data_IF_332011578950
#
_entry.id   IF_332011578950
#
_cell.length_a   1.000
_cell.length_b   1.000
_cell.length_c   1.000
_cell.angle_alpha   90.00
_cell.angle_beta   90.00
_cell.angle_gamma   90.00
#
_symmetry.space_group_name_H-M   'P 1'
#
loop_
_entity.id
_entity.type
_entity.pdbx_description
1 polymer ?
#
# COMPACT_ATOMS: atom_id res chain seq x y z
N UNK A 1 -17.98 0.18 7.07
CA UNK A 1 -17.27 1.01 6.29
C UNK A 1 -16.78 0.86 4.74
N UNK A 2 -17.13 1.50 4.11
CA UNK A 2 -16.97 1.17 2.48
C UNK A 2 -15.36 0.50 2.50
N UNK A 3 -15.06 -0.03 1.58
CA UNK A 3 -13.33 -0.38 1.54
C UNK A 3 -13.23 -0.18 -0.24
N UNK A 4 -14.28 -0.75 -0.67
CA UNK A 4 -14.00 -0.19 -2.31
C UNK A 4 -15.76 -0.54 -2.90
N UNK A 5 -15.24 0.45 -4.30
CA UNK A 5 -16.76 0.46 -5.37
C UNK A 5 -16.61 -0.55 -6.09
N UNK A 6 -17.17 -1.60 -6.67
CA UNK A 6 -17.08 -1.81 -8.22
C UNK A 6 -18.33 -1.64 -9.22
N UNK A 7 -18.52 -1.08 -10.09
CA UNK A 7 -19.24 -0.87 -11.04
C UNK A 7 -18.93 -0.39 -11.97
N UNK A 8 -20.04 -0.16 -13.33
CA UNK A 8 -19.85 0.65 -14.16
C UNK A 8 -19.31 1.90 -13.81
N UNK A 9 -18.44 2.62 -15.05
CA UNK A 9 -18.48 3.91 -15.03
C UNK A 9 -18.74 4.88 -16.13
N UNK A 10 -19.83 5.47 -15.03
CA UNK A 10 -20.89 6.43 -16.07
C UNK A 10 -20.26 7.84 -16.62
N UNK A 11 -19.57 7.83 -15.73
CA UNK A 11 -19.03 9.47 -16.08
C UNK A 11 -17.12 9.99 -14.64
N UNK A 12 -17.08 10.74 -15.80
CA UNK A 12 -15.54 11.51 -15.12
C UNK A 12 -15.48 13.13 -15.30
N UNK A 13 -14.97 13.78 -14.27
CA UNK A 13 -14.65 15.03 -14.46
C UNK A 13 -13.33 15.53 -14.01
N UNK A 14 -12.29 16.17 -13.93
CA UNK A 14 -10.92 16.25 -13.85
C UNK A 14 -10.70 15.98 -12.18
N UNK A 15 -11.56 15.98 -11.32
CA UNK A 15 -11.37 15.20 -10.08
C UNK A 15 -12.21 14.26 -9.07
N UNK A 16 -13.51 13.97 -10.02
CA UNK A 16 -14.38 13.30 -9.62
C UNK A 16 -15.05 11.97 -10.32
N UNK A 17 -14.78 10.80 -10.58
CA UNK A 17 -15.44 9.75 -11.43
C UNK A 17 -16.83 9.29 -10.60
N UNK A 18 -17.80 8.81 -11.25
CA UNK A 18 -18.93 8.33 -11.30
C UNK A 18 -19.13 6.66 -11.51
N UNK A 19 -19.72 6.32 -10.38
CA UNK A 19 -19.61 4.56 -10.48
C UNK A 19 -20.94 4.07 -10.63
N UNK A 20 -21.65 3.75 -11.33
CA UNK A 20 -23.14 2.75 -10.75
C UNK A 20 -23.28 1.77 -10.52
N UNK A 21 -23.46 1.33 -9.33
CA UNK A 21 -23.30 -0.10 -8.82
C UNK A 21 -24.60 -0.27 -8.15
N UNK A 22 -25.74 -1.10 -8.59
CA UNK A 22 -27.11 -2.08 -8.23
C UNK A 22 -27.94 -0.70 -7.84
N UNK A 23 -27.92 0.35 -9.21
CA UNK A 23 -28.70 1.17 -9.38
C UNK A 23 -28.56 2.59 -8.35
N UNK A 24 -27.45 2.78 -7.83
CA UNK A 24 -26.84 4.01 -7.00
C UNK A 24 -25.38 4.68 -7.90
N UNK A 25 -25.68 5.50 -8.18
CA UNK A 25 -24.42 6.08 -8.85
C UNK A 25 -24.05 7.01 -7.36
N UNK A 26 -22.50 6.59 -7.98
CA UNK A 26 -21.67 7.46 -6.93
C UNK A 26 -20.79 8.34 -7.08
N UNK A 27 -20.72 9.59 -6.37
CA UNK A 27 -19.57 10.37 -7.32
C UNK A 27 -18.44 10.14 -5.89
N UNK A 28 -17.26 9.81 -6.32
CA UNK A 28 -15.96 9.86 -5.76
C UNK A 28 -14.79 10.63 -6.29
N UNK A 29 -14.45 11.16 -5.46
CA UNK A 29 -13.15 12.01 -5.67
C UNK A 29 -11.63 11.80 -5.73
N UNK A 30 -11.50 11.94 -6.94
CA UNK A 30 -10.19 10.86 -7.50
C UNK A 30 -9.00 11.79 -7.84
N UNK A 31 -8.01 11.87 -7.43
CA UNK A 31 -6.61 12.25 -8.24
C UNK A 31 -6.63 12.44 -9.74
N UNK A 32 -6.57 13.15 -10.19
CA UNK A 32 -6.22 13.80 -11.98
C UNK A 32 -5.34 12.45 -12.61
N UNK A 33 -4.42 12.05 -11.85
CA UNK A 33 -3.83 10.22 -12.30
C UNK A 33 -5.01 9.01 -12.37
N UNK A 34 -5.23 8.72 -11.25
CA UNK A 34 -6.58 8.12 -11.03
C UNK A 34 -7.67 8.59 -12.61
N UNK A 35 -7.98 9.01 -12.40
CA UNK A 35 -9.24 9.62 -13.61
C UNK A 35 -8.73 9.01 -15.45
N UNK A 36 -7.25 9.33 -15.57
CA UNK A 36 -6.76 8.83 -16.93
C UNK A 36 -6.31 7.20 -16.99
N UNK A 37 -6.05 6.92 -15.48
CA UNK A 37 -5.98 5.54 -15.34
C UNK A 37 -7.19 4.56 -15.28
N UNK A 38 -8.15 4.91 -14.96
CA UNK A 38 -9.93 4.19 -14.89
C UNK A 38 -10.30 3.45 -16.20
N UNK A 39 -9.74 4.10 -17.41
CA UNK A 39 -10.22 3.51 -18.45
C UNK A 39 -11.08 4.27 -19.29
N UNK A 40 -12.10 3.94 -20.00
CA UNK A 40 -13.41 4.56 -20.39
C UNK A 40 -14.70 4.09 -19.73
N UNK A 41 -15.38 5.48 -20.23
CA UNK A 41 -16.89 5.30 -19.25
C UNK A 41 -17.20 4.07 -20.44
N UNK A 42 -18.28 3.70 -19.39
CA UNK A 42 -18.77 2.30 -19.80
C UNK A 42 -18.19 0.98 -19.26
N UNK A 43 -16.82 1.02 -19.35
CA UNK A 43 -15.98 -0.16 -18.17
C UNK A 43 -16.30 -0.48 -17.07
N UNK A 44 -16.75 -1.91 -16.74
CA UNK A 44 -16.46 -1.92 -15.32
C UNK A 44 -15.16 -2.00 -14.67
N UNK A 45 -15.28 -0.95 -13.22
CA UNK A 45 -13.70 -0.41 -12.76
C UNK A 45 -14.13 -0.95 -11.16
N UNK A 46 -13.27 -0.83 -10.31
CA UNK A 46 -12.75 -0.92 -9.35
C UNK A 46 -12.29 0.27 -8.54
N UNK A 47 -12.42 0.93 -7.15
CA UNK A 47 -11.81 2.29 -6.97
C UNK A 47 -12.03 1.58 -5.31
N UNK A 48 -10.80 2.02 -4.80
CA UNK A 48 -10.73 1.72 -3.25
C UNK A 48 -11.43 3.05 -2.42
N UNK A 49 -11.81 2.60 -1.06
CA UNK A 49 -12.51 3.78 -0.88
C UNK A 49 -11.92 4.40 0.38
N UNK A 50 -12.14 5.77 0.56
CA UNK A 50 -12.29 6.11 1.91
C UNK A 50 -13.29 7.40 2.28
N UNK A 51 -13.54 7.30 3.48
CA UNK A 51 -15.59 7.80 3.45
C UNK A 51 -14.56 9.51 4.40
N UNK A 52 -14.52 10.56 4.02
CA UNK A 52 -14.57 11.68 4.92
C UNK A 52 -15.91 11.94 5.66
N UNK A 53 -16.15 11.66 6.47
CA UNK A 53 -17.33 12.03 6.95
C UNK A 53 -17.27 13.57 8.36
N UNK A 54 -17.81 14.24 8.58
CA UNK A 54 -17.83 15.69 9.13
C UNK A 54 -19.55 15.97 9.34
N UNK A 55 -19.74 17.23 10.60
CA UNK A 55 -21.00 17.68 11.16
C UNK A 55 -21.97 18.00 9.80
N UNK A 56 -21.24 18.52 8.65
CA UNK A 56 -21.44 19.24 7.69
C UNK A 56 -21.42 18.85 6.23
N UNK A 57 -20.43 17.54 6.15
CA UNK A 57 -20.50 17.12 5.01
C UNK A 57 -19.94 15.40 4.64
N UNK A 58 -20.29 14.81 3.80
CA UNK A 58 -20.24 13.59 3.56
C UNK A 58 -19.54 13.54 2.15
N UNK A 59 -18.06 13.06 1.88
CA UNK A 59 -17.41 12.57 0.79
C UNK A 59 -16.59 11.71 0.83
N UNK A 60 -16.54 10.96 -0.50
CA UNK A 60 -16.13 9.66 -0.78
C UNK A 60 -14.60 10.00 -1.79
N UNK A 61 -13.79 9.38 -0.96
CA UNK A 61 -12.68 9.41 -1.84
C UNK A 61 -11.97 7.93 -2.55
N UNK A 62 -11.36 7.86 -3.45
CA UNK A 62 -11.31 6.83 -4.32
C UNK A 62 -9.78 6.48 -4.90
N UNK A 63 -9.28 5.54 -4.75
CA UNK A 63 -7.99 5.40 -5.29
C UNK A 63 -7.47 4.14 -6.21
N UNK A 64 -6.69 3.64 -6.51
CA UNK A 64 -6.48 2.70 -7.66
C UNK A 64 -6.24 1.62 -7.31
N UNK A 65 -6.23 1.59 -5.96
CA UNK A 65 -5.08 0.69 -4.51
C UNK A 65 -4.95 0.93 -3.56
N UNK A 66 -4.35 -0.15 -2.45
CA UNK A 66 -4.91 -0.02 -1.44
C UNK A 66 -3.50 0.86 -0.84
N UNK A 67 -2.25 0.98 -1.47
CA UNK A 67 -0.88 1.45 -1.52
C UNK A 67 -1.06 2.96 -1.50
N UNK A 68 -1.87 3.62 -2.70
CA UNK A 68 -2.25 4.73 -3.16
C UNK A 68 -3.35 5.32 -1.98
N UNK A 69 -4.42 4.82 -1.55
CA UNK A 69 -5.60 5.12 0.07
C UNK A 69 -4.20 4.96 1.37
N UNK A 70 -3.57 4.49 1.29
CA UNK A 70 -2.38 4.41 2.69
C UNK A 70 -1.72 5.82 2.47
N UNK A 71 -0.82 6.14 1.36
CA UNK A 71 -0.18 6.95 1.30
C UNK A 71 -0.78 8.20 1.37
N UNK A 72 -2.15 8.47 0.68
CA UNK A 72 -2.95 9.70 0.74
C UNK A 72 -3.89 9.87 1.94
N UNK A 73 -3.98 8.39 3.19
CA UNK A 73 -4.12 8.80 4.46
C UNK A 73 -2.70 9.50 5.47
N UNK A 74 -1.65 8.72 5.20
CA UNK A 74 -0.24 9.00 6.02
C UNK A 74 -0.19 10.99 5.56
N UNK A 75 -0.50 11.14 3.94
CA UNK A 75 -0.13 12.42 3.37
C UNK A 75 -1.06 13.82 4.58
N UNK A 76 -2.13 13.11 5.23
CA UNK A 76 -3.15 13.74 6.16
C UNK A 76 -3.05 14.06 7.11
N UNK A 77 -1.86 12.75 7.50
CA UNK A 77 -1.23 13.63 9.00
C UNK A 77 -0.47 14.51 9.08
N UNK A 78 0.39 15.04 8.02
CA UNK A 78 0.83 16.15 7.92
C UNK A 78 -0.17 17.80 8.22
N UNK A 79 0.76 18.27 9.19
CA UNK A 79 -0.24 19.55 9.48
C UNK A 79 -0.10 20.68 8.24
N UNK A 80 -1.08 21.37 8.16
CA UNK A 80 -1.49 21.99 6.94
C UNK A 80 -2.09 21.28 5.95
N UNK A 81 -2.34 19.48 5.65
CA UNK A 81 -2.45 19.01 4.66
C UNK A 81 -4.01 18.56 4.79
N UNK A 82 -5.19 18.82 4.39
CA UNK A 82 -6.53 18.28 4.41
C UNK A 82 -6.40 16.88 3.15
N UNK A 83 -7.65 16.60 3.34
CA UNK A 83 -7.94 15.48 2.55
C UNK A 83 -8.17 15.98 0.71
N UNK A 84 -8.37 17.08 0.40
CA UNK A 84 -8.24 18.24 -1.01
C UNK A 84 -6.75 18.04 -1.28
N UNK A 85 -6.20 18.46 -0.74
CA UNK A 85 -4.57 18.82 -0.80
C UNK A 85 -3.69 17.48 -0.96
N UNK A 86 -4.02 16.60 -0.16
CA UNK A 86 -3.79 15.60 -0.35
C UNK A 86 -3.94 14.92 -1.75
N UNK A 87 -4.99 14.25 -2.09
CA UNK A 87 -5.34 14.35 -3.85
C UNK A 87 -4.58 15.37 -4.60
N UNK A 88 -4.43 16.71 -4.30
CA UNK A 88 -3.62 17.44 -5.21
C UNK A 88 -2.30 16.89 -5.44
N UNK A 89 -1.69 16.52 -4.29
CA UNK A 89 -0.24 15.89 -4.30
C UNK A 89 -0.13 14.51 -5.24
N UNK A 90 -1.48 13.70 -4.76
CA UNK A 90 -1.04 12.76 -5.82
C UNK A 90 -1.44 12.78 -7.16
N UNK A 91 -2.28 14.11 -7.69
CA UNK A 91 -2.32 14.30 -8.87
C UNK A 91 -1.03 14.82 -9.80
N UNK A 92 0.14 15.27 -8.75
CA UNK A 92 1.09 15.61 -9.67
C UNK A 92 2.47 14.99 -9.08
N UNK A 93 2.44 13.83 -8.34
CA UNK A 93 3.51 13.30 -8.60
C UNK A 93 2.40 11.71 -8.39
N UNK A 94 3.35 10.41 -9.05
CA UNK A 94 2.45 9.04 -8.93
C UNK A 94 3.16 8.95 -7.45
N UNK A 95 2.38 7.46 -6.93
CA UNK A 95 2.51 7.45 -5.54
C UNK A 95 3.99 6.54 -5.13
N UNK A 96 4.74 6.28 -5.73
CA UNK A 96 5.70 5.68 -5.96
C UNK A 96 7.01 6.55 -6.41
N UNK A 97 6.93 7.96 -7.10
CA UNK A 97 7.33 8.52 -7.04
C UNK A 97 7.42 9.93 -5.82
N UNK A 98 6.28 9.90 -5.25
CA UNK A 98 6.44 10.81 -4.26
C UNK A 98 7.14 9.79 -2.86
N UNK A 99 6.60 8.51 -2.47
CA UNK A 99 7.82 7.93 -1.67
C UNK A 99 8.72 7.97 -1.86
N UNK A 100 9.57 8.06 -2.97
CA UNK A 100 11.04 7.81 -3.49
C UNK A 100 11.44 9.16 -2.65
N UNK A 101 10.31 10.58 -3.10
CA UNK A 101 10.95 11.86 -2.63
C UNK A 101 10.90 11.84 -1.36
N UNK A 102 9.87 11.32 -0.24
CA UNK A 102 9.80 11.77 1.03
C UNK A 102 11.10 11.38 1.65
N UNK A 103 11.35 9.96 0.61
CA UNK A 103 12.57 9.03 1.77
C UNK A 103 13.97 9.88 1.68
N UNK A 104 14.02 9.87 0.06
CA UNK A 104 15.51 10.75 -0.22
C UNK A 104 15.52 12.47 0.50
N UNK A 105 14.34 12.63 0.84
CA UNK A 105 14.10 14.02 1.59
C UNK A 105 14.42 15.29 -0.14
N UNK A 106 13.91 14.85 -1.12
CA UNK A 106 14.09 15.67 -2.54
C UNK A 106 13.04 16.53 -2.30
N UNK A 107 13.93 17.73 -1.62
CA UNK A 107 12.50 18.93 -1.96
C UNK A 107 12.56 20.11 -2.83
N UNK A 108 13.04 19.48 -4.06
CA UNK A 108 12.76 20.26 -5.05
C UNK A 108 11.97 19.60 -5.71
N UNK A 109 11.91 18.14 -5.68
CA UNK A 109 10.86 17.62 -6.49
C UNK A 109 9.87 17.62 -5.64
N UNK A 110 9.40 17.54 -4.51
CA UNK A 110 8.06 18.03 -3.33
C UNK A 110 8.13 19.50 -3.88
N UNK A 111 8.38 20.42 -4.06
CA UNK A 111 7.71 21.49 -4.33
C UNK A 111 7.41 21.69 -6.02
N UNK A 112 7.95 20.51 -6.99
CA UNK A 112 7.14 20.96 -8.10
C UNK A 112 6.20 20.61 -8.20
N UNK A 113 5.53 19.83 -7.07
CA UNK A 113 4.15 20.07 -6.83
C UNK A 113 3.24 21.00 -6.72
N UNK A 114 2.10 21.32 -7.60
CA UNK A 114 1.51 22.29 -7.35
C UNK A 114 0.48 23.00 -6.17
N UNK A 115 0.95 24.06 -5.31
CA UNK A 115 0.68 24.35 -4.03
C UNK A 115 1.67 23.77 -2.69
N UNK A 116 2.65 23.48 -2.94
CA UNK A 116 3.34 22.57 -2.14
C UNK A 116 4.67 23.82 -2.24
N UNK A 117 4.65 24.38 -0.84
CA UNK A 117 5.69 25.58 -0.83
C UNK A 117 6.85 24.96 -0.05
N UNK A 118 8.48 25.52 0.15
CA UNK A 118 9.05 24.93 0.96
C UNK A 118 8.79 24.19 2.33
N UNK A 119 8.18 25.42 3.14
CA UNK A 119 7.80 25.12 4.16
C UNK A 119 6.67 23.65 4.70
N UNK A 120 5.96 23.22 3.38
CA UNK A 120 4.79 22.26 3.51
C UNK A 120 5.99 20.85 2.90
N UNK A 121 6.45 20.94 1.82
CA UNK A 121 7.59 20.16 1.94
C UNK A 121 8.48 19.63 3.04
N UNK A 122 8.98 20.31 3.52
CA UNK A 122 9.93 20.49 4.61
C UNK A 122 8.68 19.57 5.90
N UNK A 123 8.07 20.02 5.79
CA UNK A 123 6.94 19.10 6.65
C UNK A 123 6.91 17.66 6.72
N UNK A 124 6.26 17.55 5.38
CA UNK A 124 6.00 16.28 4.54
C UNK A 124 6.84 15.40 5.09
N UNK A 125 8.36 15.63 4.42
CA UNK A 125 9.40 14.90 4.82
C UNK A 125 9.31 14.74 6.59
N UNK A 126 9.72 15.41 7.46
CA UNK A 126 9.83 15.14 8.83
C UNK A 126 9.12 14.74 9.39
N UNK A 127 7.39 14.71 8.92
CA UNK A 127 5.97 13.60 9.28
C UNK A 127 6.20 12.20 8.44
N UNK A 128 6.91 11.88 7.53
CA UNK A 128 6.60 10.83 6.77
C UNK A 128 7.83 10.28 6.19
N UNK A 129 8.84 10.74 6.69
CA UNK A 129 10.26 9.74 6.54
C UNK A 129 10.27 8.63 7.42
N UNK A 130 10.26 7.47 6.40
CA UNK A 130 10.47 6.59 7.75
C UNK A 130 9.14 5.77 8.29
N UNK A 131 8.51 6.29 8.29
CA UNK A 131 6.91 6.54 8.44
C UNK A 131 5.84 6.04 7.44
N UNK A 132 5.98 6.11 6.47
CA UNK A 132 5.27 5.66 5.61
C UNK A 132 4.56 4.13 5.49
N UNK A 133 3.33 4.21 5.52
CA UNK A 133 2.66 2.53 5.86
C UNK A 133 2.98 1.90 4.22
N UNK A 134 4.03 1.51 3.95
CA UNK A 134 3.74 0.48 3.11
C UNK A 134 3.16 -0.37 2.71
N UNK A 135 2.05 -0.07 2.37
CA UNK A 135 0.72 -1.72 1.79
C UNK A 135 1.51 -2.17 1.15
N UNK A 136 2.27 -3.16 1.17
CA UNK A 136 2.66 -4.22 0.33
C UNK A 136 1.66 -4.73 -0.59
N UNK A 137 1.74 -4.05 -1.46
CA UNK A 137 0.17 -4.81 -2.72
C UNK A 137 0.85 -5.55 -2.58
N UNK A 138 -0.54 -6.83 -2.64
CA UNK A 138 -0.90 -8.12 -2.67
C UNK A 138 -1.32 -7.92 -4.36
N UNK A 139 0.23 -7.36 -5.44
CA UNK A 139 -0.41 -7.34 -6.55
C UNK A 139 0.40 -7.07 -7.78
N UNK A 140 1.64 -6.56 -7.07
CA UNK A 140 2.56 -6.31 -7.39
C UNK A 140 3.70 -7.50 -7.24
N UNK A 141 3.60 -8.87 -7.67
CA UNK A 141 4.69 -9.76 -8.29
C UNK A 141 6.13 -8.58 -7.63
N UNK A 142 6.82 -7.91 -7.15
CA UNK A 142 8.27 -7.76 -7.26
C UNK A 142 8.65 -9.07 -6.66
N UNK A 143 9.47 -9.63 -7.69
CA UNK A 143 10.33 -10.85 -7.59
C UNK A 143 11.34 -10.59 -6.35
N UNK A 144 10.53 -10.01 -5.17
CA UNK A 144 11.32 -10.65 -4.05
C UNK A 144 11.43 -12.13 -4.18
N UNK A 145 12.76 -12.95 -4.45
CA UNK A 145 12.52 -14.52 -4.65
C UNK A 145 11.45 -14.72 -3.46
N UNK A 146 10.18 -15.45 -3.56
CA UNK A 146 9.18 -16.11 -2.63
C UNK A 146 10.13 -17.25 -2.02
N UNK A 147 10.38 -16.44 -0.63
CA UNK A 147 11.09 -17.63 -0.07
C UNK A 147 10.59 -18.89 -0.21
N UNK A 148 11.11 -19.96 -0.90
CA UNK A 148 10.86 -21.36 -1.20
C UNK A 148 10.14 -22.11 -0.23
N UNK A 149 10.53 -21.30 1.23
CA UNK A 149 9.14 -22.14 2.02
C UNK A 149 8.54 -20.97 3.17
N UNK A 150 7.62 -19.85 2.35
CA UNK A 150 7.14 -18.92 2.71
C UNK A 150 5.57 -19.08 3.48
N UNK A 151 5.20 -20.17 3.15
CA UNK A 151 3.89 -20.88 4.19
C UNK A 151 4.24 -21.48 5.38
N UNK A 152 5.80 -21.99 5.34
CA UNK A 152 6.25 -21.98 6.77
C UNK A 152 6.47 -20.66 7.77
N UNK A 153 7.24 -19.86 6.83
CA UNK A 153 7.32 -18.46 7.49
C UNK A 153 5.96 -17.92 7.96
N UNK A 154 4.78 -17.87 7.25
CA UNK A 154 3.69 -17.29 7.57
C UNK A 154 3.68 -18.04 8.74
N UNK A 155 3.31 -19.51 9.18
CA UNK A 155 2.58 -20.58 9.98
C UNK A 155 3.15 -20.03 11.26
N UNK A 156 5.05 -20.16 10.86
CA UNK A 156 5.48 -19.49 12.39
C UNK A 156 5.33 -17.98 13.09
N UNK A 157 4.67 -17.17 11.59
CA UNK A 157 4.23 -15.82 11.98
C UNK A 157 2.97 -15.90 13.14
N UNK A 158 2.32 -16.77 12.52
CA UNK A 158 0.65 -16.83 13.06
C UNK A 158 0.85 -17.28 14.95
N UNK A 159 1.67 -18.16 14.65
CA UNK A 159 2.23 -18.47 16.15
C UNK A 159 2.90 -17.65 17.10
N UNK A 160 2.99 -16.32 16.95
CA UNK A 160 3.22 -15.17 17.37
C UNK A 160 5.04 -14.92 17.34
N UNK A 161 5.57 -15.66 16.41
CA UNK A 161 6.71 -15.15 16.21
C UNK A 161 7.14 -13.76 15.29
N UNK A 162 8.00 -13.17 15.80
CA UNK A 162 8.51 -12.13 14.46
C UNK A 162 8.93 -12.41 13.06
N UNK A 163 8.10 -12.05 12.23
CA UNK A 163 8.07 -12.59 11.12
C UNK A 163 9.85 -12.57 10.39
N UNK A 164 10.30 -11.66 10.58
CA UNK A 164 11.72 -11.44 9.92
C UNK A 164 12.47 -12.68 10.86
N UNK A 165 12.41 -12.70 12.35
CA UNK A 165 12.98 -13.90 13.10
C UNK A 165 12.79 -15.48 12.88
N UNK A 166 11.31 -15.40 11.84
CA UNK A 166 10.76 -16.76 11.45
C UNK A 166 11.45 -17.08 10.70
N UNK A 167 11.62 -16.41 9.32
CA UNK A 167 12.74 -15.88 7.67
C UNK A 167 14.05 -16.71 8.22
N UNK A 168 14.53 -15.63 8.80
CA UNK A 168 15.86 -16.47 9.88
C UNK A 168 16.14 -17.60 9.91
N UNK A 169 15.35 -18.48 11.01
CA UNK A 169 15.29 -19.68 11.56
C UNK A 169 14.44 -20.55 10.52
N UNK A 170 13.76 -20.28 9.60
CA UNK A 170 13.76 -21.05 8.48
C UNK A 170 14.78 -21.34 7.48
N UNK A 171 15.42 -20.23 6.83
CA UNK A 171 16.39 -20.52 6.45
C UNK A 171 17.86 -21.25 6.64
N UNK A 172 17.81 -20.78 7.77
CA UNK A 172 19.10 -21.52 8.73
C UNK A 172 18.70 -22.88 9.10
N UNK A 173 17.69 -23.75 9.01
CA UNK A 173 17.40 -24.95 9.01
C UNK A 173 17.09 -25.09 7.37
N UNK A 174 16.63 -24.45 7.03
CA UNK A 174 16.57 -25.16 5.00
C UNK A 174 18.45 -25.44 4.92
N UNK A 175 19.50 -24.33 5.15
CA UNK A 175 20.51 -24.64 4.71
C UNK A 175 21.27 -26.01 5.62
N UNK A 176 21.06 -26.43 6.77
CA UNK A 176 21.14 -27.22 7.67
C UNK A 176 21.12 -28.62 7.04
N UNK A 177 19.61 -28.46 6.61
CA UNK A 177 18.62 -29.79 6.15
C UNK A 177 19.49 -29.82 4.47
N UNK A 178 20.22 -29.16 3.86
CA UNK A 178 20.59 -29.01 2.20
C UNK A 178 22.21 -29.80 2.86
N UNK A 179 22.81 -28.85 3.72
CA UNK A 179 24.39 -29.68 3.97
C UNK A 179 24.42 -30.75 4.60
N UNK A 180 22.86 -31.62 4.90
CA UNK A 180 22.73 -33.12 5.55
C UNK A 180 22.78 -33.70 4.24
N UNK A 181 22.40 -33.62 3.13
CA UNK A 181 21.92 -33.87 2.14
C UNK A 181 20.39 -34.15 1.52
N UNK A 182 19.81 -33.65 2.72
CA UNK A 182 18.06 -33.72 2.62
C UNK A 182 17.88 -32.21 1.89
N UNK A 183 16.38 -32.53 0.97
CA UNK A 183 15.84 -31.54 0.11
C UNK A 183 14.58 -31.27 1.28
N UNK A 184 14.99 -29.70 1.15
CA UNK A 184 13.90 -29.37 2.25
C UNK A 184 12.37 -29.03 2.11
N UNK A 185 11.93 -28.69 0.55
CA UNK A 185 10.60 -28.82 -0.20
C UNK A 185 10.54 -30.43 -0.13
N UNK A 186 10.99 -31.37 0.06
CA UNK A 186 10.71 -33.30 -0.18
C UNK A 186 10.01 -32.97 1.75
N UNK A 187 10.43 -32.28 2.44
CA UNK A 187 10.29 -32.56 4.26
C UNK A 187 10.22 -31.42 4.78
N UNK A 188 9.39 -30.58 4.53
CA UNK A 188 8.37 -29.17 4.80
C UNK A 188 8.23 -29.52 6.63
N UNK A 189 7.44 -30.71 7.26
CA UNK A 189 7.38 -30.93 8.45
C UNK A 189 9.00 -30.99 9.21
N UNK A 190 9.53 -31.61 8.87
CA UNK A 190 10.99 -31.46 9.60
C UNK A 190 11.82 -30.12 9.40
N UNK A 191 11.29 -29.56 8.12
CA UNK A 191 11.76 -27.83 7.96
C UNK A 191 11.35 -27.19 9.12
N UNK A 192 10.26 -27.54 9.16
CA UNK A 192 9.29 -26.79 10.27
C UNK A 192 9.66 -26.92 11.99
N UNK A 193 9.53 -27.87 11.90
CA UNK A 193 10.09 -28.68 13.46
C UNK A 193 11.26 -27.82 13.64
N UNK A 194 12.18 -28.03 12.63
CA UNK A 194 14.02 -27.53 12.70
C UNK A 194 13.67 -25.70 12.97
N UNK A 195 12.80 -25.09 12.58
CA UNK A 195 12.58 -23.88 12.14
C UNK A 195 12.41 -23.44 13.59
N UNK A 196 11.36 -23.72 14.77
CA UNK A 196 10.63 -23.90 15.83
C UNK A 196 12.24 -23.83 16.93
N UNK A 197 12.30 -25.05 16.98
CA UNK A 197 13.61 -25.17 17.74
C UNK A 197 14.71 -24.22 17.52
N UNK A 198 14.96 -23.81 16.36
CA UNK A 198 15.89 -22.22 16.07
C UNK A 198 15.67 -21.03 16.76
N UNK A 199 14.27 -21.34 16.68
CA UNK A 199 13.51 -20.16 17.76
C UNK A 199 13.34 -20.37 18.78
N UNK A 200 12.93 -21.52 19.74
CA UNK A 200 12.89 -21.46 20.59
C UNK A 200 14.77 -21.43 21.46
N UNK A 201 15.25 -21.51 21.06
CA UNK A 201 16.88 -21.71 21.63
C UNK A 201 17.44 -20.48 21.11
N UNK A 202 16.77 -19.34 21.15
CA UNK A 202 17.41 -17.79 20.87
C UNK A 202 16.27 -17.12 21.57
#
# INVERSE_FOLDING_TARGET
MFNSISGALTGKTAESVYIENNGIEWEILVSALTVDRLGAIGNTVKVYTWLYHREDQMRLFGFLNPAERSLFLDLTKVDGIGPKQALKILSGLDGAALETALEEGDLARLQSIPGIGKKTAQKMILTLKGQLTTVQESGRQTVQKKSEFEDIIIALADMGYERKRAAEAVENAAQSMRSSGINPSEKEDELFRSAIVHLSSS
#
